data_IF_261580308689
#
_entry.id   IF_261580308689
#
_cell.length_a   1.000
_cell.length_b   1.000
_cell.length_c   1.000
_cell.angle_alpha   90.00
_cell.angle_beta   90.00
_cell.angle_gamma   90.00
#
_symmetry.space_group_name_H-M   'P 1'
#
loop_
_entity.id
_entity.type
_entity.pdbx_description
1 polymer ?
#
# COMPACT_ATOMS: atom_id res chain seq x y z
N UNK A 1 -15.41 2.24 -34.48
CA UNK A 1 -16.79 1.97 -34.10
C UNK A 1 -16.26 1.86 -32.60
N UNK A 2 -17.47 2.49 -31.92
CA UNK A 2 -16.81 2.82 -30.30
C UNK A 2 -18.04 2.43 -29.56
N UNK A 3 -17.93 1.39 -28.62
CA UNK A 3 -18.68 0.64 -27.88
C UNK A 3 -18.30 1.35 -26.08
N UNK A 4 -19.63 1.58 -25.31
CA UNK A 4 -19.66 1.72 -24.08
C UNK A 4 -19.62 0.92 -23.25
N UNK A 5 -19.53 1.08 -22.00
CA UNK A 5 -20.39 -0.09 -20.89
C UNK A 5 -21.21 -0.39 -20.30
N UNK A 6 -21.88 -1.65 -20.73
CA UNK A 6 -23.42 -1.56 -20.99
C UNK A 6 -24.01 -1.57 -22.13
N UNK A 7 -23.37 -1.15 -23.36
CA UNK A 7 -24.32 -1.00 -24.57
C UNK A 7 -24.52 -2.28 -24.61
N UNK A 8 -25.50 -2.77 -25.30
CA UNK A 8 -26.21 -3.93 -26.02
C UNK A 8 -25.52 -4.16 -27.41
N UNK A 9 -24.63 -5.11 -27.74
CA UNK A 9 -24.10 -5.59 -29.08
C UNK A 9 -25.25 -6.93 -29.00
N UNK A 10 -25.11 -7.44 -31.10
CA UNK A 10 -25.61 -8.29 -31.76
C UNK A 10 -24.29 -8.49 -32.63
N UNK A 11 -24.24 -9.94 -32.23
CA UNK A 11 -22.85 -10.44 -33.09
C UNK A 11 -23.75 -12.07 -33.57
N UNK A 12 -23.56 -12.00 -35.16
CA UNK A 12 -24.32 -13.16 -35.49
C UNK A 12 -25.56 -13.58 -34.77
N UNK A 13 -26.29 -12.91 -34.62
CA UNK A 13 -27.82 -13.28 -34.39
C UNK A 13 -27.81 -13.52 -32.60
N UNK A 14 -26.92 -13.33 -31.38
CA UNK A 14 -26.82 -13.49 -30.29
C UNK A 14 -26.68 -12.03 -30.14
N UNK A 15 -26.99 -11.75 -28.78
CA UNK A 15 -27.05 -10.73 -27.89
C UNK A 15 -25.88 -10.36 -26.63
N UNK A 16 -25.57 -9.57 -26.38
CA UNK A 16 -24.32 -9.28 -25.45
C UNK A 16 -23.95 -8.35 -24.76
N UNK A 17 -23.50 -8.39 -23.86
CA UNK A 17 -24.16 -6.74 -23.06
C UNK A 17 -22.55 -6.56 -22.90
N UNK A 18 -21.88 -5.21 -22.96
CA UNK A 18 -20.33 -4.76 -22.69
C UNK A 18 -20.33 -4.77 -21.50
N UNK A 19 -19.26 -5.58 -20.55
CA UNK A 19 -18.91 -5.45 -19.39
C UNK A 19 -18.06 -4.90 -18.56
N UNK A 20 -17.13 -4.44 -19.84
CA UNK A 20 -15.74 -3.75 -19.55
C UNK A 20 -15.23 -3.58 -21.23
N UNK A 21 -14.17 -2.30 -21.18
CA UNK A 21 -13.40 -1.99 -22.33
C UNK A 21 -12.25 -1.51 -21.84
N UNK A 22 -11.22 -1.96 -22.73
CA UNK A 22 -9.68 -2.01 -22.08
C UNK A 22 -9.48 -1.92 -23.67
N UNK A 23 -8.24 -0.80 -23.40
CA UNK A 23 -7.79 -0.15 -24.57
C UNK A 23 -6.65 -0.43 -24.95
N UNK A 24 -5.77 -0.93 -25.59
CA UNK A 24 -4.25 -1.61 -25.91
C UNK A 24 -3.50 -0.66 -26.64
N UNK A 25 -2.10 -0.34 -26.13
CA UNK A 25 -1.34 0.46 -27.16
C UNK A 25 -0.38 -0.56 -27.31
N UNK A 26 0.19 -0.77 -29.15
CA UNK A 26 1.35 -1.68 -28.82
C UNK A 26 2.37 -1.09 -28.63
N UNK A 27 3.41 -1.45 -27.90
CA UNK A 27 4.72 -0.79 -27.48
C UNK A 27 5.51 -1.47 -28.34
N UNK A 28 6.03 -0.36 -29.19
CA UNK A 28 7.76 -0.56 -30.19
C UNK A 28 8.41 -0.37 -29.07
N UNK A 29 9.37 -1.29 -28.45
CA UNK A 29 10.82 -0.92 -27.48
C UNK A 29 11.76 -0.53 -28.73
N UNK A 30 12.09 0.88 -29.01
CA UNK A 30 12.94 1.91 -29.44
C UNK A 30 14.39 1.29 -28.31
N UNK A 31 15.13 0.31 -29.35
CA UNK A 31 16.20 -0.52 -29.28
C UNK A 31 17.29 -0.08 -28.01
N UNK A 32 17.26 0.14 -26.53
CA UNK A 32 17.67 0.64 -25.82
C UNK A 32 17.27 0.35 -24.29
N UNK A 33 16.34 -0.66 -23.99
CA UNK A 33 16.43 -0.81 -22.81
C UNK A 33 16.67 -2.82 -23.00
N UNK A 34 17.71 -3.66 -22.65
CA UNK A 34 17.93 -5.05 -22.64
C UNK A 34 16.53 -5.82 -21.88
N UNK A 35 15.33 -5.89 -21.85
CA UNK A 35 14.88 -7.08 -21.53
C UNK A 35 15.27 -8.18 -22.53
N UNK A 36 15.65 -9.49 -21.70
CA UNK A 36 16.02 -10.55 -22.26
C UNK A 36 14.90 -11.09 -22.47
N UNK A 37 13.94 -10.86 -23.76
CA UNK A 37 13.13 -11.73 -24.42
C UNK A 37 13.60 -13.08 -24.94
N UNK A 38 13.79 -14.11 -24.81
CA UNK A 38 14.68 -15.32 -24.90
C UNK A 38 14.15 -15.90 -26.58
N UNK A 39 13.35 -14.71 -27.30
CA UNK A 39 13.13 -15.48 -28.32
C UNK A 39 13.80 -14.48 -29.37
N UNK A 40 15.11 -15.56 -29.82
CA UNK A 40 15.90 -15.53 -31.26
C UNK A 40 15.25 -14.97 -32.92
N UNK A 41 14.13 -14.99 -32.50
CA UNK A 41 12.87 -15.16 -33.57
C UNK A 41 12.30 -13.44 -33.45
N UNK A 42 12.66 -12.58 -32.82
CA UNK A 42 11.96 -11.57 -32.82
C UNK A 42 13.12 -10.19 -33.25
N UNK A 43 14.41 -10.80 -33.73
CA UNK A 43 15.18 -10.05 -35.07
C UNK A 43 15.21 -10.10 -36.29
N UNK A 44 14.56 -11.53 -36.67
CA UNK A 44 14.56 -12.20 -37.72
C UNK A 44 13.49 -12.12 -38.47
N UNK A 45 12.42 -12.23 -38.70
CA UNK A 45 11.14 -12.41 -39.26
C UNK A 45 10.04 -11.10 -39.27
N UNK A 46 10.40 -10.07 -39.05
CA UNK A 46 8.82 -9.19 -39.19
C UNK A 46 10.16 -7.57 -39.90
N UNK A 47 9.97 -7.75 -41.12
CA UNK A 47 10.36 -6.35 -41.79
C UNK A 47 9.26 -5.74 -42.06
N UNK A 48 9.46 -4.13 -41.33
CA UNK A 48 9.13 -3.11 -41.69
C UNK A 48 7.87 -2.79 -41.02
N UNK A 49 8.40 -2.06 -39.86
CA UNK A 49 7.65 -1.15 -38.81
C UNK A 49 6.06 -0.48 -39.42
N UNK A 50 5.07 -1.00 -39.11
CA UNK A 50 3.76 -0.54 -39.15
C UNK A 50 3.82 0.41 -37.96
N UNK A 51 3.61 1.78 -37.50
CA UNK A 51 3.82 2.81 -36.18
C UNK A 51 2.73 1.70 -35.53
N UNK A 52 3.08 2.85 -34.17
CA UNK A 52 1.95 1.66 -33.15
C UNK A 52 0.56 1.51 -33.71
N UNK A 53 0.48 0.19 -33.35
CA UNK A 53 -1.30 -0.46 -33.41
C UNK A 53 -2.07 -0.04 -32.09
N UNK A 54 -3.19 0.51 -32.15
CA UNK A 54 -3.63 0.59 -30.81
C UNK A 54 -5.03 -0.03 -31.48
N UNK A 55 -5.53 -0.72 -30.45
CA UNK A 55 -6.92 -1.38 -30.81
C UNK A 55 -7.83 -1.50 -29.00
N UNK A 56 -8.98 -1.85 -29.08
CA UNK A 56 -10.32 -1.68 -28.43
C UNK A 56 -10.25 -3.52 -27.97
N UNK A 57 -10.45 -3.45 -26.88
CA UNK A 57 -11.34 -5.22 -26.52
C UNK A 57 -12.50 -4.63 -25.65
N UNK A 58 -13.69 -5.30 -25.67
CA UNK A 58 -14.96 -5.39 -25.17
C UNK A 58 -15.00 -6.44 -24.98
N UNK A 59 -15.11 -7.01 -23.18
CA UNK A 59 -15.47 -7.82 -22.65
C UNK A 59 -17.40 -7.85 -22.97
N UNK A 60 -17.86 -9.08 -23.36
CA UNK A 60 -19.07 -9.42 -23.79
C UNK A 60 -19.41 -10.46 -22.98
N UNK A 61 -20.54 -10.44 -22.35
CA UNK A 61 -21.41 -11.07 -21.28
C UNK A 61 -22.69 -11.56 -22.27
N UNK A 62 -23.12 -12.95 -22.83
CA UNK A 62 -24.22 -12.83 -23.26
C UNK A 62 -25.25 -13.04 -22.15
N UNK A 63 -26.51 -12.53 -23.07
CA UNK A 63 -27.49 -11.97 -22.70
C UNK A 63 -28.68 -13.21 -21.96
N UNK A 64 -28.01 -14.44 -22.66
CA UNK A 64 -29.05 -15.74 -22.21
C UNK A 64 -28.02 -16.86 -21.39
N UNK A 65 -26.89 -16.28 -21.05
CA UNK A 65 -25.98 -16.78 -20.14
C UNK A 65 -24.79 -17.93 -21.22
N UNK A 66 -23.74 -18.19 -20.24
CA UNK A 66 -22.36 -18.60 -20.91
C UNK A 66 -21.22 -18.05 -20.96
N UNK A 67 -20.31 -18.40 -20.78
CA UNK A 67 -19.05 -17.70 -20.95
C UNK A 67 -18.79 -16.73 -21.46
N UNK A 68 -18.40 -15.71 -21.00
CA UNK A 68 -17.95 -14.02 -21.58
C UNK A 68 -16.73 -14.54 -22.58
N UNK A 69 -17.20 -13.62 -23.84
CA UNK A 69 -16.57 -13.47 -25.10
C UNK A 69 -15.67 -12.26 -25.07
N UNK A 70 -15.21 -12.01 -26.03
CA UNK A 70 -14.14 -10.83 -26.18
C UNK A 70 -14.62 -10.30 -27.61
N UNK A 71 -14.80 -9.02 -28.16
CA UNK A 71 -14.50 -8.32 -29.28
C UNK A 71 -13.68 -7.35 -29.51
N UNK A 72 -11.96 -7.55 -29.83
CA UNK A 72 -11.22 -6.82 -30.50
C UNK A 72 -11.24 -5.98 -31.38
N UNK A 73 -11.19 -4.60 -31.47
CA UNK A 73 -11.16 -3.96 -32.45
C UNK A 73 -9.93 -3.08 -32.87
N UNK A 74 -9.29 -3.16 -33.60
CA UNK A 74 -8.47 -2.33 -34.22
C UNK A 74 -8.36 -0.89 -34.48
N UNK A 75 -8.04 -0.07 -33.90
CA UNK A 75 -8.46 1.40 -34.40
C UNK A 75 -7.79 1.80 -35.46
N UNK A 76 -9.08 2.26 -36.62
CA UNK A 76 -8.77 2.45 -38.09
C UNK A 76 -8.85 1.40 -38.52
N UNK A 77 -9.36 0.32 -38.14
CA UNK A 77 -10.14 -0.78 -38.85
C UNK A 77 -11.61 -0.62 -39.20
N UNK A 78 -11.59 -0.72 -40.67
CA UNK A 78 -13.24 -0.31 -40.99
C UNK A 78 -14.01 -1.91 -41.31
N UNK A 79 -13.08 -3.07 -41.68
CA UNK A 79 -13.63 -4.01 -42.65
C UNK A 79 -14.37 -5.26 -41.80
N UNK A 80 -13.13 -5.46 -40.61
CA UNK A 80 -13.10 -6.55 -39.87
C UNK A 80 -12.83 -6.63 -38.37
N UNK A 81 -13.50 -7.01 -37.66
CA UNK A 81 -12.86 -7.56 -35.91
C UNK A 81 -13.08 -8.54 -35.67
N UNK A 82 -12.24 -9.15 -34.66
CA UNK A 82 -12.32 -10.10 -33.83
C UNK A 82 -12.93 -10.24 -32.92
N UNK A 83 -13.49 -11.79 -32.96
CA UNK A 83 -14.62 -12.21 -32.12
C UNK A 83 -14.16 -13.45 -31.68
N UNK A 84 -14.00 -13.64 -30.06
CA UNK A 84 -12.82 -14.53 -29.71
C UNK A 84 -13.87 -15.31 -28.23
N UNK A 85 -13.07 -16.26 -27.58
CA UNK A 85 -13.51 -16.56 -26.50
C UNK A 85 -12.33 -16.95 -25.08
N UNK A 86 -11.92 -17.39 -24.27
CA UNK A 86 -10.88 -17.60 -23.69
C UNK A 86 -11.08 -18.95 -23.46
N UNK A 87 -9.97 -19.72 -23.24
CA UNK A 87 -9.85 -21.26 -23.75
C UNK A 87 -9.03 -21.97 -22.95
N UNK A 88 -9.14 -22.62 -22.60
CA UNK A 88 -7.77 -23.83 -21.73
C UNK A 88 -7.07 -24.68 -22.87
N UNK A 89 -5.72 -23.82 -23.14
CA UNK A 89 -4.96 -25.00 -24.41
C UNK A 89 -3.79 -23.83 -24.25
N UNK A 90 -2.63 -24.35 -24.11
CA UNK A 90 -1.33 -23.68 -23.98
C UNK A 90 -0.44 -23.70 -25.05
N UNK A 91 -1.53 -24.20 -26.40
CA UNK A 91 -0.89 -23.92 -27.73
C UNK A 91 -1.12 -23.89 -28.87
N UNK A 92 -1.31 -23.47 -29.98
CA UNK A 92 -1.85 -23.44 -31.50
C UNK A 92 -2.39 -24.31 -31.76
N UNK A 93 -3.47 -24.68 -32.47
CA UNK A 93 -4.43 -26.19 -32.76
C UNK A 93 -3.09 -25.99 -34.15
N UNK A 94 -3.36 -27.43 -34.60
CA UNK A 94 -3.08 -27.87 -35.69
C UNK A 94 -3.19 -26.93 -37.18
N UNK A 95 -2.12 -27.02 -37.80
CA UNK A 95 -2.45 -25.65 -39.25
C UNK A 95 -2.45 -24.12 -39.20
N UNK A 96 -2.75 -23.41 -37.56
CA UNK A 96 -2.45 -21.94 -37.43
C UNK A 96 -1.35 -22.15 -37.54
N UNK A 97 -0.54 -20.44 -38.16
CA UNK A 97 1.01 -19.64 -38.29
C UNK A 97 0.73 -18.98 -37.68
N UNK A 98 1.92 -18.51 -37.13
CA UNK A 98 2.33 -17.06 -36.35
C UNK A 98 1.83 -16.08 -37.43
N UNK A 99 1.14 -15.06 -37.07
CA UNK A 99 0.72 -14.09 -37.99
C UNK A 99 1.24 -12.79 -37.50
N UNK A 100 0.82 -12.35 -36.07
CA UNK A 100 1.95 -11.29 -35.37
C UNK A 100 2.07 -11.54 -33.36
N UNK A 101 3.19 -10.51 -33.28
CA UNK A 101 3.58 -10.74 -32.40
C UNK A 101 4.37 -9.21 -31.46
N UNK A 102 4.08 -9.08 -30.29
CA UNK A 102 4.61 -7.83 -29.68
C UNK A 102 4.26 -7.69 -28.34
N UNK A 103 4.45 -6.53 -27.86
CA UNK A 103 4.07 -6.08 -26.57
C UNK A 103 3.05 -4.88 -26.21
N UNK A 104 2.29 -5.70 -25.55
CA UNK A 104 0.81 -4.79 -25.43
C UNK A 104 1.12 -4.35 -24.01
N UNK A 105 0.29 -3.14 -23.69
CA UNK A 105 -0.08 -2.06 -22.74
C UNK A 105 -1.33 -1.61 -22.99
N UNK A 106 -1.52 -1.93 -21.28
CA UNK A 106 -2.83 -1.62 -21.14
C UNK A 106 -2.72 0.00 -20.96
N UNK A 107 -3.73 0.81 -21.52
CA UNK A 107 -3.88 2.35 -21.48
C UNK A 107 -5.33 2.59 -21.23
N UNK A 108 -6.25 2.27 -21.04
CA UNK A 108 -7.55 2.61 -20.18
C UNK A 108 -8.05 1.33 -19.71
N UNK A 109 -8.83 1.02 -18.84
CA UNK A 109 -10.01 0.09 -18.69
C UNK A 109 -11.08 0.85 -17.88
N UNK A 110 -12.13 0.76 -18.43
CA UNK A 110 -13.81 0.92 -17.96
C UNK A 110 -14.15 -0.56 -17.43
N UNK A 111 -15.40 -0.51 -17.05
CA UNK A 111 -16.10 -1.67 -16.12
C UNK A 111 -15.38 -3.39 -15.10
N UNK A 112 -16.04 -4.08 -15.36
CA UNK A 112 -15.65 -5.11 -14.52
C UNK A 112 -14.31 -5.84 -15.19
N UNK A 113 -13.20 -5.48 -14.50
CA UNK A 113 -12.10 -6.36 -14.95
C UNK A 113 -10.69 -6.14 -13.93
N UNK A 114 -9.91 -7.40 -14.65
CA UNK A 114 -8.88 -7.72 -13.27
C UNK A 114 -7.44 -7.13 -14.04
N UNK A 115 -7.90 -6.76 -15.37
CA UNK A 115 -6.55 -5.31 -16.11
C UNK A 115 -6.42 -4.24 -15.54
N UNK A 116 -5.68 -3.70 -15.17
CA UNK A 116 -5.11 -1.86 -14.81
C UNK A 116 -4.59 -1.52 -15.74
N UNK A 117 -4.76 -0.41 -16.04
CA UNK A 117 -3.90 0.62 -16.60
C UNK A 117 -2.46 0.69 -16.63
N UNK A 118 -1.61 0.19 -17.22
CA UNK A 118 0.24 -0.11 -17.53
C UNK A 118 0.15 -1.24 -17.32
N UNK A 119 -0.90 -2.48 -16.84
CA UNK A 119 -0.04 -3.69 -17.34
C UNK A 119 -0.08 -3.96 -18.34
N UNK A 120 1.25 -4.85 -18.86
CA UNK A 120 2.06 -5.55 -20.07
C UNK A 120 1.61 -6.77 -20.12
N UNK A 121 1.61 -7.46 -21.42
CA UNK A 121 1.81 -8.67 -21.85
C UNK A 121 2.23 -8.88 -23.11
N UNK A 122 3.29 -9.87 -23.10
CA UNK A 122 3.88 -10.33 -24.85
C UNK A 122 2.44 -11.20 -25.26
N UNK A 123 2.28 -10.69 -26.54
CA UNK A 123 0.80 -11.14 -27.28
C UNK A 123 1.60 -12.47 -28.37
N UNK A 124 1.33 -13.33 -28.54
CA UNK A 124 1.20 -13.91 -29.94
C UNK A 124 -0.27 -14.05 -30.53
N UNK A 125 -0.38 -13.69 -32.12
CA UNK A 125 -1.28 -13.77 -32.83
C UNK A 125 -1.28 -14.71 -33.87
N UNK A 126 -2.03 -16.17 -33.88
CA UNK A 126 -1.62 -17.13 -35.02
C UNK A 126 -2.77 -17.17 -35.95
N UNK A 127 -2.89 -17.66 -37.23
CA UNK A 127 -4.10 -17.54 -37.82
C UNK A 127 -4.10 -18.92 -38.80
N UNK A 128 -5.36 -19.27 -38.91
CA UNK A 128 -5.48 -20.37 -39.92
C UNK A 128 -6.85 -20.00 -40.89
N UNK A 129 -6.53 -19.65 -42.21
CA UNK A 129 -7.92 -19.69 -43.22
C UNK A 129 -8.24 -21.02 -43.38
N UNK A 130 -9.67 -21.25 -43.08
CA UNK A 130 -10.53 -22.03 -43.96
C UNK A 130 -11.56 -21.77 -44.47
N UNK A 131 -11.82 -22.53 -45.54
CA UNK A 131 -13.10 -22.16 -46.22
C UNK A 131 -13.59 -20.98 -46.27
N UNK A 132 -12.26 -19.63 -46.12
CA UNK A 132 -12.86 -18.05 -46.86
C UNK A 132 -12.82 -17.28 -45.18
N UNK A 133 -12.89 -18.61 -43.94
CA UNK A 133 -13.05 -17.91 -42.63
C UNK A 133 -11.50 -17.91 -41.99
N UNK A 134 -11.40 -16.76 -41.65
CA UNK A 134 -10.15 -16.46 -40.95
C UNK A 134 -9.83 -16.76 -39.45
N UNK A 135 -9.87 -17.93 -38.83
CA UNK A 135 -9.55 -18.14 -37.60
C UNK A 135 -8.44 -17.70 -36.82
N UNK A 136 -8.67 -17.17 -35.65
CA UNK A 136 -7.72 -17.19 -35.17
C UNK A 136 -7.13 -17.42 -33.49
N UNK A 137 -6.12 -17.44 -32.76
CA UNK A 137 -5.66 -17.90 -31.69
C UNK A 137 -4.79 -17.26 -31.04
N UNK A 138 -4.72 -16.52 -29.96
CA UNK A 138 -3.61 -15.55 -29.13
C UNK A 138 -3.26 -16.31 -28.25
N UNK A 139 -2.49 -15.97 -27.83
CA UNK A 139 -1.27 -16.25 -26.49
C UNK A 139 -1.01 -14.96 -25.62
N UNK A 140 -1.42 -14.95 -24.99
CA UNK A 140 -0.67 -13.43 -23.76
C UNK A 140 0.18 -13.92 -22.72
N UNK A 141 0.64 -13.33 -22.73
CA UNK A 141 2.49 -13.87 -21.21
C UNK A 141 1.98 -12.54 -20.53
N UNK A 142 1.06 -12.35 -19.42
CA UNK A 142 1.09 -11.16 -18.52
C UNK A 142 1.98 -11.06 -17.64
N UNK A 143 3.14 -9.83 -17.66
CA UNK A 143 4.32 -9.97 -16.63
C UNK A 143 3.92 -10.44 -15.20
N UNK A 144 2.63 -10.35 -14.96
CA UNK A 144 2.07 -10.47 -13.64
C UNK A 144 2.42 -12.33 -13.41
N UNK A 145 2.86 -12.64 -14.37
CA UNK A 145 3.05 -14.39 -14.13
C UNK A 145 1.97 -15.40 -14.26
N UNK A 146 0.73 -14.41 -15.40
CA UNK A 146 -0.55 -15.38 -15.99
C UNK A 146 -0.25 -15.23 -17.56
N UNK A 147 -0.73 -16.52 -17.95
CA UNK A 147 -0.93 -16.76 -19.45
C UNK A 147 -2.38 -16.75 -19.57
N UNK A 148 -2.79 -16.17 -20.86
CA UNK A 148 -4.06 -16.28 -21.16
C UNK A 148 -4.24 -16.83 -22.50
N UNK A 149 -5.08 -17.55 -23.32
CA UNK A 149 -5.21 -18.13 -24.19
C UNK A 149 -6.61 -17.85 -25.01
N UNK A 150 -6.97 -17.06 -26.23
CA UNK A 150 -8.33 -16.95 -26.43
C UNK A 150 -8.30 -17.77 -28.22
N UNK A 151 -9.33 -18.12 -28.54
CA UNK A 151 -9.52 -18.41 -29.71
C UNK A 151 -10.90 -17.75 -30.47
N UNK A 152 -10.73 -17.48 -31.66
CA UNK A 152 -11.81 -17.06 -32.30
C UNK A 152 -11.99 -17.15 -34.13
N UNK A 153 -12.71 -15.79 -34.35
CA UNK A 153 -12.62 -15.89 -35.76
C UNK A 153 -12.78 -14.04 -36.48
N UNK A 154 -12.38 -14.07 -37.65
CA UNK A 154 -12.17 -12.40 -38.10
C UNK A 154 -13.95 -12.40 -38.58
N UNK A 155 -14.51 -11.66 -38.09
CA UNK A 155 -15.98 -11.40 -38.63
C UNK A 155 -16.28 -9.75 -38.85
N UNK A 156 -17.03 -9.42 -40.25
CA UNK A 156 -17.10 -8.31 -40.31
C UNK A 156 -17.58 -7.16 -39.41
N UNK A 157 -17.17 -6.29 -39.31
CA UNK A 157 -17.22 -5.30 -38.70
C UNK A 157 -18.52 -4.57 -39.24
N UNK A 158 -19.29 -4.72 -39.95
CA UNK A 158 -20.40 -4.25 -40.44
C UNK A 158 -21.71 -5.96 -39.40
N UNK A 159 -21.21 -6.73 -39.39
CA UNK A 159 -22.17 -7.63 -38.47
C UNK A 159 -22.46 -7.59 -37.38
N UNK A 160 -21.42 -6.55 -37.03
CA UNK A 160 -21.63 -5.84 -35.32
C UNK A 160 -22.71 -4.97 -35.00
N UNK A 161 -23.94 -5.22 -34.82
CA UNK A 161 -24.46 -4.01 -34.39
C UNK A 161 -25.18 -3.87 -32.54
N UNK A 162 -25.03 -2.37 -32.58
CA UNK A 162 -25.81 -2.18 -31.51
C UNK A 162 -27.25 -1.64 -31.29
N UNK A 163 -27.04 -2.74 -30.56
CA UNK A 163 -28.89 -2.39 -30.12
C UNK A 163 -29.80 -1.49 -29.31
N UNK A 164 -30.69 -0.63 -29.29
CA UNK A 164 -31.22 0.30 -28.27
C UNK A 164 -32.64 -0.02 -28.25
N UNK A 165 -33.24 -1.54 -28.43
CA UNK A 165 -34.74 -2.13 -28.36
C UNK A 165 -34.83 -2.29 -26.50
N UNK A 166 -36.40 -2.21 -26.25
CA UNK A 166 -36.76 -2.21 -25.02
C UNK A 166 -35.90 -3.36 -24.29
N UNK A 167 -36.01 -4.59 -25.12
CA UNK A 167 -35.62 -5.46 -24.52
C UNK A 167 -33.65 -5.11 -24.24
N UNK A 168 -32.82 -4.57 -25.04
CA UNK A 168 -31.79 -4.36 -24.70
C UNK A 168 -31.32 -3.28 -23.96
N UNK A 169 -32.39 -2.26 -23.71
CA UNK A 169 -32.30 -1.40 -22.46
C UNK A 169 -32.82 -2.27 -21.41
N UNK A 170 -33.32 -3.08 -21.28
CA UNK A 170 -34.06 -4.09 -20.24
C UNK A 170 -32.70 -4.73 -19.53
N UNK A 171 -32.07 -5.61 -20.41
CA UNK A 171 -31.29 -6.49 -20.18
C UNK A 171 -30.18 -5.50 -19.57
N UNK A 172 -29.10 -4.36 -20.22
CA UNK A 172 -28.37 -3.41 -19.41
C UNK A 172 -28.48 -2.73 -18.44
N UNK A 173 -29.43 -2.25 -17.96
CA UNK A 173 -29.75 -1.92 -16.50
C UNK A 173 -30.14 -3.17 -15.80
N UNK A 174 -30.37 -4.26 -16.00
CA UNK A 174 -30.03 -5.56 -15.16
C UNK A 174 -28.78 -5.98 -14.82
N UNK A 175 -27.50 -5.97 -15.69
CA UNK A 175 -26.61 -5.79 -15.74
C UNK A 175 -25.89 -4.51 -14.91
N UNK A 176 -26.23 -3.68 -15.10
CA UNK A 176 -25.68 -2.62 -14.43
C UNK A 176 -26.01 -2.06 -13.00
N UNK A 177 -27.24 -2.69 -12.79
CA UNK A 177 -27.48 -2.64 -11.29
C UNK A 177 -26.83 -3.56 -10.24
N UNK A 178 -26.63 -4.62 -11.34
CA UNK A 178 -26.38 -6.21 -10.74
C UNK A 178 -24.18 -5.63 -10.44
N UNK A 179 -23.67 -5.13 -11.13
CA UNK A 179 -22.27 -4.73 -10.95
C UNK A 179 -22.32 -3.54 -10.03
N UNK A 180 -23.40 -2.45 -9.94
CA UNK A 180 -23.24 -1.69 -9.00
C UNK A 180 -23.15 -2.17 -7.51
N UNK A 181 -24.01 -2.93 -7.43
CA UNK A 181 -24.47 -3.71 -6.30
C UNK A 181 -23.22 -4.48 -5.44
N UNK A 182 -22.68 -5.41 -6.65
CA UNK A 182 -21.10 -5.93 -6.15
C UNK A 182 -20.34 -4.23 -5.45
N UNK A 183 -20.19 -3.64 -6.20
CA UNK A 183 -19.21 -2.38 -5.76
C UNK A 183 -19.76 -1.86 -4.33
N UNK A 184 -20.71 -1.78 -4.43
CA UNK A 184 -21.45 -1.24 -2.72
C UNK A 184 -21.30 -2.32 -1.71
N UNK A 185 -21.58 -3.72 -2.12
CA UNK A 185 -21.01 -4.64 -1.37
C UNK A 185 -19.52 -4.97 -0.53
N UNK A 186 -18.59 -4.26 -2.02
CA UNK A 186 -17.44 -3.81 -1.48
C UNK A 186 -16.71 -3.13 -0.49
N UNK A 187 -17.87 -2.01 -0.63
CA UNK A 187 -16.79 -0.65 -0.06
C UNK A 187 -17.43 -0.50 1.30
N UNK A 188 -19.06 -1.41 1.29
CA UNK A 188 -19.67 -1.15 2.78
C UNK A 188 -18.78 -2.18 3.56
N UNK A 189 -18.13 -3.56 3.05
CA UNK A 189 -17.12 -4.34 3.86
C UNK A 189 -15.99 -3.88 4.42
N UNK A 190 -15.35 -2.62 3.44
CA UNK A 190 -14.25 -2.48 3.86
C UNK A 190 -14.87 -1.24 5.05
N UNK A 191 -16.03 -0.41 4.74
CA UNK A 191 -16.24 0.52 5.79
C UNK A 191 -16.39 0.18 7.48
N UNK A 192 -17.51 -1.16 6.87
CA UNK A 192 -17.85 -1.78 8.57
C UNK A 192 -16.03 -2.41 9.18
N UNK A 193 -15.66 -2.73 8.14
CA UNK A 193 -14.03 -2.65 8.82
C UNK A 193 -13.64 -1.74 9.76
N UNK A 194 -13.22 -0.33 8.69
CA UNK A 194 -12.62 0.55 9.67
C UNK A 194 -13.42 1.02 10.93
N UNK A 195 -15.03 1.18 10.47
CA UNK A 195 -15.81 1.76 11.88
C UNK A 195 -15.60 0.21 13.16
N UNK A 196 -15.16 -0.52 12.80
CA UNK A 196 -15.07 -1.68 13.57
C UNK A 196 -13.79 -1.45 14.28
N UNK A 197 -12.81 -0.88 13.54
CA UNK A 197 -11.56 -0.57 14.41
C UNK A 197 -11.65 0.44 14.96
N UNK A 198 -12.10 1.51 14.49
CA UNK A 198 -12.69 3.11 15.33
C UNK A 198 -13.45 2.44 16.63
N UNK A 199 -14.20 1.60 16.33
CA UNK A 199 -15.11 1.36 17.58
C UNK A 199 -14.13 0.70 18.56
N UNK A 200 -13.41 -0.15 18.80
CA UNK A 200 -12.10 -0.55 19.25
C UNK A 200 -11.38 0.31 19.83
N UNK A 201 -10.89 1.31 19.12
CA UNK A 201 -10.12 2.32 19.72
C UNK A 201 -11.04 3.31 20.60
N UNK A 202 -12.00 3.73 20.66
CA UNK A 202 -12.89 4.73 21.21
C UNK A 202 -13.40 3.58 22.45
N UNK A 203 -13.63 2.28 22.64
CA UNK A 203 -14.17 1.60 23.58
C UNK A 203 -13.14 1.26 24.67
N UNK A 204 -12.22 0.86 23.70
CA UNK A 204 -11.11 0.26 24.78
C UNK A 204 -10.40 1.40 25.66
N UNK A 205 -10.00 1.50 26.84
CA UNK A 205 -9.25 2.04 27.76
C UNK A 205 -7.77 2.63 27.15
N UNK A 206 -7.50 2.63 25.97
CA UNK A 206 -6.09 2.15 25.41
C UNK A 206 -5.85 4.19 24.64
N UNK A 207 -5.05 4.89 25.75
CA UNK A 207 -4.63 6.08 25.15
C UNK A 207 -4.18 6.31 23.60
N UNK A 208 -4.11 7.26 23.20
CA UNK A 208 -3.56 7.39 22.08
C UNK A 208 -2.05 7.28 21.72
N UNK A 209 -1.56 7.65 23.16
CA UNK A 209 0.45 7.22 23.28
C UNK A 209 0.81 5.52 23.38
N UNK A 210 -0.40 5.28 24.18
CA UNK A 210 0.31 3.39 24.04
C UNK A 210 -0.08 3.00 22.91
N UNK A 211 -1.30 3.03 22.01
CA UNK A 211 -1.35 2.69 20.68
C UNK A 211 0.08 3.40 19.55
N UNK A 212 0.54 4.42 19.91
CA UNK A 212 1.44 5.32 19.37
C UNK A 212 3.04 4.01 19.78
N UNK A 213 3.17 3.66 21.18
CA UNK A 213 3.93 2.65 21.85
C UNK A 213 3.57 1.48 20.65
N UNK A 214 2.73 0.79 20.56
CA UNK A 214 2.70 -0.75 20.06
C UNK A 214 2.90 -0.73 18.35
N UNK A 215 2.46 0.44 17.83
CA UNK A 215 3.06 0.46 16.46
C UNK A 215 4.36 0.86 16.53
N UNK A 216 5.40 0.99 16.88
CA UNK A 216 6.71 1.08 17.09
C UNK A 216 7.46 2.81 17.49
N UNK A 217 6.52 3.37 17.96
CA UNK A 217 6.94 5.23 17.96
C UNK A 217 6.19 5.50 19.34
N UNK A 218 7.09 5.27 20.42
CA UNK A 218 7.33 5.30 21.47
C UNK A 218 7.22 6.97 21.84
N UNK A 219 6.90 7.54 22.63
CA UNK A 219 6.45 9.01 24.00
C UNK A 219 8.21 9.01 23.75
N UNK A 220 8.69 10.57 23.17
CA UNK A 220 10.36 10.22 24.20
C UNK A 220 10.64 11.56 25.07
N UNK A 221 11.29 11.73 26.14
CA UNK A 221 11.40 12.58 26.86
C UNK A 221 11.51 13.94 26.95
N UNK A 222 11.91 14.32 25.13
CA UNK A 222 11.77 15.64 25.08
C UNK A 222 10.43 16.37 24.28
N UNK A 223 9.92 15.43 24.15
CA UNK A 223 8.43 15.42 23.37
C UNK A 223 7.59 15.74 24.79
N UNK A 224 7.95 14.66 26.10
CA UNK A 224 7.31 14.71 26.91
C UNK A 224 7.59 16.48 27.68
N UNK A 225 8.63 16.83 27.77
CA UNK A 225 8.91 18.19 27.99
C UNK A 225 8.23 19.60 27.64
N UNK A 226 7.93 19.46 26.22
CA UNK A 226 7.66 20.03 25.06
C UNK A 226 6.35 20.54 25.35
N UNK A 227 5.38 19.25 25.51
CA UNK A 227 4.24 19.63 25.56
C UNK A 227 3.93 19.54 26.82
N UNK A 228 4.36 19.85 28.21
CA UNK A 228 4.42 20.08 29.52
C UNK A 228 4.54 21.69 29.61
N UNK A 229 3.49 21.95 31.01
CA UNK A 229 3.77 22.95 31.95
C UNK A 229 5.11 23.22 32.49
N UNK A 230 5.17 22.35 33.18
CA UNK A 230 5.99 21.83 34.52
C UNK A 230 7.93 22.48 33.84
N UNK A 231 7.93 22.55 31.91
CA UNK A 231 9.44 22.70 32.14
C UNK A 231 9.60 24.06 30.95
N UNK A 232 10.36 25.03 31.39
CA UNK A 232 10.32 26.30 30.95
C UNK A 232 12.11 26.16 30.44
N UNK A 233 12.04 26.30 28.80
CA UNK A 233 13.15 25.98 28.14
C UNK A 233 14.35 27.33 28.39
N UNK A 234 15.90 27.21 28.80
CA UNK A 234 16.86 27.88 28.52
C UNK A 234 17.70 27.78 27.72
N UNK A 235 17.29 27.39 26.63
CA UNK A 235 18.80 27.34 25.49
C UNK A 235 19.23 25.47 25.57
N UNK A 236 20.29 25.58 24.99
CA UNK A 236 21.39 24.50 24.16
C UNK A 236 22.39 23.95 25.26
N UNK A 237 22.42 23.22 25.44
CA UNK A 237 24.02 22.73 26.10
C UNK A 237 24.46 21.59 25.14
N UNK A 238 25.83 21.68 24.70
CA UNK A 238 26.57 20.41 24.09
C UNK A 238 25.73 19.36 23.14
N UNK A 239 24.50 20.19 22.74
CA UNK A 239 23.39 19.58 21.43
C UNK A 239 22.35 18.95 22.39
N UNK A 240 22.06 18.82 23.81
CA UNK A 240 21.32 18.62 24.87
C UNK A 240 20.30 19.99 24.59
N UNK A 241 19.04 19.78 24.84
CA UNK A 241 18.18 20.97 25.09
C UNK A 241 18.27 21.29 26.51
N UNK A 242 17.98 22.22 27.15
CA UNK A 242 18.41 22.47 28.78
C UNK A 242 17.23 23.26 29.24
N UNK A 243 16.34 22.78 29.95
CA UNK A 243 15.36 22.91 30.58
C UNK A 243 15.30 23.36 32.16
N UNK A 244 14.39 23.96 33.05
CA UNK A 244 14.09 24.36 34.29
C UNK A 244 12.86 23.60 34.41
N UNK A 245 12.81 23.04 35.54
CA UNK A 245 11.97 22.46 36.03
C UNK A 245 10.91 22.76 37.15
N UNK A 246 9.90 23.03 37.42
CA UNK A 246 8.72 23.78 38.43
C UNK A 246 8.98 22.66 39.27
N UNK A 247 8.83 21.68 38.83
CA UNK A 247 9.27 20.07 39.81
C UNK A 247 10.45 19.96 40.54
N UNK A 248 10.60 19.03 41.51
CA UNK A 248 11.44 18.73 42.05
C UNK A 248 12.89 17.76 41.71
N UNK A 249 13.66 17.35 41.64
CA UNK A 249 14.47 16.25 40.86
C UNK A 249 13.82 14.67 41.02
N UNK A 250 13.18 14.44 41.93
CA UNK A 250 12.79 12.93 42.34
C UNK A 250 11.15 13.47 41.16
N UNK A 251 10.12 13.90 41.45
CA UNK A 251 9.17 14.19 40.68
C UNK A 251 9.49 14.31 39.19
N UNK A 252 10.52 15.34 38.62
CA UNK A 252 10.83 15.26 36.92
C UNK A 252 11.11 13.98 36.70
N UNK A 253 11.90 13.13 37.86
CA UNK A 253 12.14 12.15 36.74
C UNK A 253 11.39 10.62 37.03
N UNK A 254 10.15 10.88 37.61
CA UNK A 254 9.41 9.83 38.06
C UNK A 254 8.33 10.58 36.67
N UNK A 255 8.10 11.60 36.17
CA UNK A 255 7.42 12.37 35.07
C UNK A 255 7.60 11.69 33.71
N UNK A 256 9.36 11.75 34.02
CA UNK A 256 9.77 11.35 32.27
C UNK A 256 10.38 9.91 32.12
N UNK A 257 10.07 9.09 33.89
CA UNK A 257 10.34 7.73 33.35
C UNK A 257 8.60 7.20 32.83
N UNK A 258 7.56 7.76 33.47
CA UNK A 258 6.31 7.41 33.12
C UNK A 258 6.21 7.90 31.24
N UNK A 259 6.79 9.07 30.99
CA UNK A 259 6.37 9.35 29.64
C UNK A 259 7.13 8.34 28.52
N UNK A 260 8.33 7.91 29.12
CA UNK A 260 8.71 6.78 28.18
C UNK A 260 8.15 5.26 28.48
N UNK A 261 7.08 4.83 29.43
CA UNK A 261 6.40 4.04 29.65
C UNK A 261 7.28 2.91 30.58
N UNK A 262 8.52 3.52 31.43
CA UNK A 262 9.55 2.89 31.90
C UNK A 262 10.64 1.99 30.98
N UNK A 263 10.28 2.25 29.95
CA UNK A 263 11.60 1.95 28.79
C UNK A 263 12.78 2.41 28.55
N UNK A 264 13.39 2.37 30.22
CA UNK A 264 14.87 3.15 30.16
C UNK A 264 15.74 1.46 30.52
N UNK A 265 16.63 1.33 29.89
CA UNK A 265 18.06 0.90 30.31
C UNK A 265 18.68 1.05 31.55
N UNK A 266 19.10 2.11 32.31
CA UNK A 266 19.50 2.41 33.30
C UNK A 266 19.26 4.05 33.69
N UNK A 267 19.53 4.23 35.28
CA UNK A 267 18.99 5.44 35.81
C UNK A 267 20.00 5.07 37.53
N UNK A 268 20.74 6.94 36.99
CA UNK A 268 22.06 6.93 38.05
C UNK A 268 21.70 7.89 38.70
N UNK A 269 21.62 7.76 40.26
CA UNK A 269 21.61 8.80 41.23
C UNK A 269 22.61 9.30 41.67
N UNK A 270 23.05 10.60 42.27
CA UNK A 270 23.72 10.65 43.05
C UNK A 270 22.96 11.57 44.30
N UNK A 271 22.62 11.05 45.50
CA UNK A 271 22.51 11.57 46.70
C UNK A 271 23.00 12.38 47.41
N UNK A 272 24.25 12.09 47.19
CA UNK A 272 25.43 12.64 48.39
C UNK A 272 25.95 14.01 47.68
N UNK A 273 26.06 14.58 46.41
CA UNK A 273 26.10 15.65 46.04
C UNK A 273 25.09 16.49 46.06
N UNK A 274 25.82 18.10 46.76
CA UNK A 274 24.58 19.08 46.68
C UNK A 274 23.81 19.31 45.42
N UNK A 275 24.30 19.04 44.49
CA UNK A 275 23.34 19.11 42.63
C UNK A 275 22.55 17.64 42.72
N UNK A 276 22.42 16.63 43.59
CA UNK A 276 21.37 15.84 43.31
C UNK A 276 20.89 15.15 42.00
N UNK A 277 22.08 14.10 41.45
CA UNK A 277 22.36 14.25 39.83
C UNK A 277 21.07 13.14 39.82
N UNK A 278 20.55 13.53 38.90
CA UNK A 278 19.97 11.55 38.74
C UNK A 278 19.95 11.95 36.90
N UNK A 279 20.30 10.73 36.60
CA UNK A 279 20.67 10.61 34.98
C UNK A 279 19.47 9.32 34.59
N UNK A 280 18.96 9.45 33.25
CA UNK A 280 17.97 8.54 32.97
C UNK A 280 18.25 8.00 31.45
N UNK A 281 18.84 6.75 31.43
CA UNK A 281 18.78 6.33 29.66
C UNK A 281 18.11 5.47 29.50
N UNK A 282 17.31 5.90 28.04
CA UNK A 282 16.87 5.04 27.21
C UNK A 282 18.02 4.72 25.93
N UNK A 283 17.46 3.88 25.00
CA UNK A 283 18.03 3.39 24.26
C UNK A 283 18.48 4.37 23.22
N UNK A 284 17.08 5.60 22.69
CA UNK A 284 17.82 6.69 21.80
C UNK A 284 18.25 8.15 22.72
N UNK A 285 17.65 8.49 23.85
CA UNK A 285 17.90 9.62 24.59
C UNK A 285 18.56 9.57 25.95
N UNK A 286 18.87 10.42 26.41
CA UNK A 286 19.32 10.63 27.49
C UNK A 286 18.52 11.80 28.25
N UNK A 287 18.33 11.83 29.31
CA UNK A 287 18.54 13.18 30.63
C UNK A 287 18.78 13.05 31.86
N UNK A 288 19.35 14.33 31.99
CA UNK A 288 20.38 14.71 32.85
C UNK A 288 19.44 15.99 33.85
N UNK A 289 19.26 15.08 35.05
CA UNK A 289 18.27 16.32 36.29
C UNK A 289 19.37 16.72 36.75
N UNK A 290 19.41 17.78 37.19
CA UNK A 290 20.38 18.53 38.51
C UNK A 290 19.87 19.39 38.93
N UNK A 291 20.22 19.72 40.54
CA UNK A 291 19.74 20.99 41.52
C UNK A 291 21.15 22.05 41.37
N UNK A 292 20.51 23.35 41.02
CA UNK A 292 22.06 24.20 40.86
C UNK A 292 20.38 25.40 41.57
N UNK A 293 21.44 25.82 43.12
CA UNK A 293 20.71 27.12 43.90
C UNK A 293 19.06 26.45 44.16
N UNK A 294 18.33 25.26 44.24
CA UNK A 294 17.63 25.06 44.60
C UNK A 294 16.50 24.98 42.92
N UNK A 295 16.92 25.13 41.92
CA UNK A 295 16.18 24.80 41.11
C UNK A 295 16.99 23.81 40.47
N UNK A 296 15.83 23.05 39.77
CA UNK A 296 16.09 22.05 39.18
C UNK A 296 16.21 22.06 37.47
N UNK A 297 16.89 21.99 37.26
CA UNK A 297 17.60 21.78 35.92
C UNK A 297 17.35 20.46 35.04
N UNK A 298 16.84 19.63 34.02
CA UNK A 298 16.21 19.25 32.87
C UNK A 298 17.53 19.14 31.75
N UNK A 299 18.36 18.45 31.41
CA UNK A 299 19.16 18.56 30.19
C UNK A 299 18.43 17.27 29.44
N UNK A 300 18.20 17.29 28.06
CA UNK A 300 17.27 15.67 27.61
C UNK A 300 17.53 16.47 25.94
N UNK A 301 18.15 14.75 25.31
CA UNK A 301 18.14 14.74 23.94
C UNK A 301 18.96 13.43 23.65
N UNK A 302 19.72 12.94 22.40
CA UNK A 302 19.88 12.49 21.77
C UNK A 302 21.78 11.47 22.68
N UNK A 303 21.43 10.49 23.19
CA UNK A 303 22.60 9.76 23.86
C UNK A 303 24.03 10.56 23.56
N UNK A 304 23.82 10.09 21.71
CA UNK A 304 25.29 10.41 20.90
C UNK A 304 25.86 12.35 21.33
N UNK A 305 24.70 12.65 21.95
CA UNK A 305 25.24 14.03 22.35
C UNK A 305 25.98 14.53 23.58
N UNK A 306 25.56 13.43 24.46
CA UNK A 306 25.95 13.45 25.80
C UNK A 306 27.90 13.86 25.68
N UNK A 307 28.21 15.09 25.87
CA UNK A 307 29.50 14.98 25.82
C UNK A 307 30.59 14.30 26.83
N UNK A 308 31.89 13.77 26.39
CA UNK A 308 32.61 13.27 27.18
C UNK A 308 33.10 13.42 28.34
N UNK A 309 32.75 14.72 28.93
CA UNK A 309 33.26 15.14 30.19
C UNK A 309 32.33 15.06 31.21
N UNK A 310 30.94 15.31 30.42
CA UNK A 310 29.55 14.87 31.58
C UNK A 310 29.14 12.94 31.42
N UNK A 311 29.86 11.92 30.51
CA UNK A 311 29.84 10.87 30.50
C UNK A 311 31.30 10.48 31.35
N UNK A 312 32.14 11.34 31.51
CA UNK A 312 32.72 11.00 32.64
C UNK A 312 32.61 11.29 33.93
N UNK A 313 32.35 12.59 34.06
CA UNK A 313 31.21 13.58 35.15
C UNK A 313 30.28 12.22 35.97
N UNK A 314 29.51 11.36 35.34
CA UNK A 314 28.49 10.44 35.37
C UNK A 314 28.51 9.04 35.72
N UNK A 315 30.17 8.58 35.08
CA UNK A 315 30.85 7.37 35.17
C UNK A 315 31.43 7.74 37.00
N UNK A 316 31.40 8.70 37.64
CA UNK A 316 32.08 8.70 38.76
C UNK A 316 30.34 8.13 39.70
N UNK A 317 29.48 8.44 39.01
CA UNK A 317 28.02 8.11 39.77
C UNK A 317 28.43 6.55 40.16
N UNK A 318 28.62 6.26 41.25
CA UNK A 318 28.79 4.72 41.18
C UNK A 318 27.98 3.75 41.59
N UNK A 319 26.41 4.15 41.70
CA UNK A 319 25.44 3.88 41.83
C UNK A 319 24.02 4.05 40.98
N UNK A 320 24.05 2.75 40.47
CA UNK A 320 22.07 2.54 39.61
C UNK A 320 20.86 3.16 41.11
N UNK A 321 20.66 3.90 40.50
CA UNK A 321 19.32 4.33 41.97
C UNK A 321 18.10 2.99 41.65
N UNK A 322 18.01 2.04 42.20
CA UNK A 322 17.34 0.89 42.68
C UNK A 322 16.18 1.25 42.76
N UNK A 323 16.12 2.52 43.71
CA UNK A 323 14.36 2.38 43.48
C UNK A 323 13.56 2.97 42.22
N UNK A 324 14.31 4.13 41.57
CA UNK A 324 13.83 4.46 40.28
C UNK A 324 14.21 3.45 39.20
N UNK A 325 15.17 2.43 39.13
CA UNK A 325 14.83 1.51 38.24
C UNK A 325 13.46 0.29 38.72
N UNK A 326 13.24 0.04 40.02
CA UNK A 326 12.23 -0.42 40.18
C UNK A 326 10.86 0.07 40.45
N UNK A 327 10.90 1.67 40.18
CA UNK A 327 9.60 2.22 39.56
C UNK A 327 9.58 2.13 37.94
N UNK A 328 10.72 2.32 37.42
CA UNK A 328 10.74 2.24 36.14
C UNK A 328 9.96 0.83 35.87
N UNK A 329 10.43 -0.54 36.09
CA UNK A 329 9.94 -1.58 35.82
C UNK A 329 8.38 -1.62 36.63
N UNK A 330 7.91 -1.18 36.84
CA UNK A 330 6.13 -1.15 37.74
C UNK A 330 5.83 -0.98 36.57
N UNK A 331 6.29 0.62 35.73
CA UNK A 331 5.93 1.01 34.72
C UNK A 331 5.45 0.34 33.25
N UNK A 332 6.65 -0.08 33.31
CA UNK A 332 6.60 -0.71 31.86
C UNK A 332 5.82 -2.35 32.52
N UNK A 333 5.55 -2.85 33.54
CA UNK A 333 4.66 -3.62 33.63
C UNK A 333 3.05 -3.52 33.64
N UNK A 334 2.53 -2.17 33.98
CA UNK A 334 1.37 -1.40 34.31
C UNK A 334 1.12 -1.65 35.43
N UNK A 335 2.39 -1.94 36.49
CA UNK A 335 1.77 -2.61 37.34
C UNK A 335 1.03 -0.96 38.59
N UNK A 336 0.10 -0.76 38.61
CA UNK A 336 -0.79 0.58 39.05
C UNK A 336 -0.35 0.41 40.59
N UNK A 337 -0.79 -0.37 41.52
CA UNK A 337 -0.46 -0.29 42.41
C UNK A 337 1.05 -0.55 42.86
N UNK A 338 2.05 -1.18 42.58
CA UNK A 338 3.45 -0.77 42.61
C UNK A 338 3.85 0.20 42.13
N UNK A 339 3.53 0.92 41.00
CA UNK A 339 3.91 2.46 41.10
C UNK A 339 3.17 3.64 41.96
N UNK A 340 2.32 3.15 42.90
CA UNK A 340 2.01 4.13 43.56
C UNK A 340 3.03 4.41 44.94
N UNK A 341 2.85 3.19 45.02
CA UNK A 341 3.76 2.67 46.69
C UNK A 341 5.14 3.19 46.35
N UNK A 342 5.72 2.74 44.80
CA UNK A 342 7.21 3.66 45.16
C UNK A 342 7.24 4.63 45.12
N UNK A 343 6.24 5.56 43.88
CA UNK A 343 6.56 6.99 43.88
C UNK A 343 6.05 7.76 45.09
N UNK A 344 5.55 7.43 46.31
CA UNK A 344 5.40 7.68 47.54
C UNK A 344 6.61 7.68 48.56
N UNK A 345 7.57 6.31 48.22
CA UNK A 345 8.59 6.73 48.75
C UNK A 345 9.47 7.13 48.29
N UNK A 346 10.05 7.67 46.88
CA UNK A 346 10.98 8.47 46.18
C UNK A 346 10.63 10.18 46.20
N UNK A 347 9.02 10.06 46.88
CA UNK A 347 8.85 11.69 47.06
C UNK A 347 8.92 11.84 48.95
N UNK A 348 9.00 10.79 49.59
CA UNK A 348 9.46 11.08 51.44
C UNK A 348 10.93 11.17 51.00
#
# INVERSE_FOLDING_TARGET
>A
MNFKCYDVVEIQGKRYVVTEVISYQEFIIEKTVNYTLNDEMYNNELGTHKGAKNWTEYGLMPVDGGDKKWLTIVNGEKDYCTFSETILRSTPPKGYKLYDKGLQRVMSVEGESKARSGDKADYKEYRSIKKDKTNVFFIEDWHGGLTDQAQGERIRLSDVHRRRDQAAQAVSKKIRNAARRKEWTRLGLSWGIILFFLGYLFVGDMTWHELRDEVGFPYTMEERIKDSYYYEPQGTKDGLMVYTSKQDPNATAIDLIDAVYGKVYNIKQDTKSPEQWIVIYTTKEVSVISVVNGTTYVEVGELKNLSDSENTRIATIRNDSEILLRYAYMVELKNKQGRKTLSNIIKD
#
